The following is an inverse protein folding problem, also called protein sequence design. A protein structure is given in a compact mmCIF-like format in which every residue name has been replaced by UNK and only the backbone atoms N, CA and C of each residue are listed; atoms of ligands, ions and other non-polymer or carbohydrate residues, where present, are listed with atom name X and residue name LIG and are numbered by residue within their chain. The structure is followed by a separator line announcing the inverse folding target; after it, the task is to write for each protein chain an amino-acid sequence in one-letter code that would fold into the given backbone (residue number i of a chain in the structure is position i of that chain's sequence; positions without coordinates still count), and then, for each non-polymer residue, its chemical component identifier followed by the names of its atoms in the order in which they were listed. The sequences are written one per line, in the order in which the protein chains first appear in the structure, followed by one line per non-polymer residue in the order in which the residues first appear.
data_IF_526994786813
#
_entry.id   IF_526994786813
#
_cell.length_a   1.000
_cell.length_b   1.000
_cell.length_c   1.000
_cell.angle_alpha   90.00
_cell.angle_beta   90.00
_cell.angle_gamma   90.00
#
_symmetry.space_group_name_H-M   'P 1'
#
loop_
_entity.id
_entity.type
_entity.pdbx_description
1 polymer ?
#
# COMPACT_ATOMS: atom_id res chain seq x y z
N UNK A 1 -28.38 1.21 14.75
CA UNK A 1 -28.24 1.81 13.59
C UNK A 1 -26.44 2.48 13.67
N UNK A 2 -25.54 1.68 13.32
CA UNK A 2 -24.23 2.17 12.95
C UNK A 2 -24.05 3.34 11.70
N UNK A 3 -24.39 4.64 12.19
CA UNK A 3 -24.15 5.41 10.95
C UNK A 3 -22.94 6.21 10.86
N UNK A 4 -21.56 5.70 11.59
CA UNK A 4 -20.89 6.48 11.22
C UNK A 4 -19.54 4.98 11.55
N UNK A 5 -19.67 3.82 10.66
CA UNK A 5 -18.39 3.03 10.47
C UNK A 5 -18.14 3.42 9.21
N UNK A 6 -16.85 3.59 8.70
CA UNK A 6 -16.49 3.90 7.49
C UNK A 6 -15.47 1.81 7.36
N UNK A 7 -16.14 0.88 6.71
CA UNK A 7 -15.15 -0.36 6.31
C UNK A 7 -14.31 0.08 5.48
N UNK A 8 -13.05 -0.13 5.09
CA UNK A 8 -12.20 0.03 4.34
C UNK A 8 -12.30 -1.96 4.08
N UNK A 9 -11.70 -2.19 2.77
CA UNK A 9 -11.44 -3.07 2.28
C UNK A 9 -9.71 -3.05 1.82
N UNK A 10 -8.60 -4.14 1.96
CA UNK A 10 -7.33 -4.38 1.05
C UNK A 10 -7.67 -4.45 0.16
N UNK A 11 -6.69 -4.03 -0.54
CA UNK A 11 -6.10 -4.21 -1.77
C UNK A 11 -6.49 -5.29 -2.22
N UNK A 12 -6.78 -5.94 -2.92
CA UNK A 12 -6.72 -7.73 -3.57
C UNK A 12 -6.40 -7.74 -4.43
N UNK A 13 -5.78 -7.13 -5.73
CA UNK A 13 -5.04 -7.00 -6.80
C UNK A 13 -3.49 -6.15 -6.78
N UNK A 14 -2.60 -6.47 -7.47
CA UNK A 14 -1.21 -5.79 -7.53
C UNK A 14 -2.26 -4.95 -8.76
N UNK A 15 -1.21 -3.59 -8.82
CA UNK A 15 -0.92 -3.00 -10.32
C UNK A 15 -0.03 -3.04 -11.26
N UNK A 16 -0.53 -3.05 -12.60
CA UNK A 16 0.34 -3.02 -13.62
C UNK A 16 1.51 -2.93 -13.32
N UNK A 17 1.92 -2.03 -12.91
CA UNK A 17 3.38 -1.37 -12.78
C UNK A 17 3.93 -2.24 -11.58
N UNK A 18 3.13 -3.17 -10.71
CA UNK A 18 3.81 -3.85 -9.54
C UNK A 18 4.16 -5.50 -10.32
N UNK A 19 3.02 -5.69 -11.21
CA UNK A 19 3.20 -7.21 -11.94
C UNK A 19 4.17 -6.71 -13.02
N UNK A 20 4.70 -5.54 -13.81
CA UNK A 20 5.90 -5.65 -14.81
C UNK A 20 6.78 -5.93 -13.39
N UNK A 21 7.36 -5.23 -12.52
CA UNK A 21 8.52 -5.17 -11.76
C UNK A 21 8.69 -7.41 -11.24
N UNK A 22 7.39 -7.60 -10.73
CA UNK A 22 7.42 -8.76 -10.49
C UNK A 22 7.56 -9.67 -12.00
N UNK A 23 7.33 -9.69 -13.29
CA UNK A 23 7.93 -9.93 -14.41
C UNK A 23 9.54 -9.68 -14.80
N UNK A 24 9.46 -8.96 -14.75
CA UNK A 24 11.27 -8.46 -14.44
C UNK A 24 12.14 -8.97 -13.66
N UNK A 25 11.85 -9.10 -12.15
CA UNK A 25 12.41 -9.73 -11.04
C UNK A 25 12.73 -11.76 -11.05
N UNK A 26 11.71 -11.89 -12.47
CA UNK A 26 11.92 -13.64 -12.97
C UNK A 26 12.29 -13.73 -14.30
N UNK A 27 12.78 -12.59 -14.64
CA UNK A 27 13.75 -12.28 -16.49
C UNK A 27 14.51 -13.06 -16.35
N UNK A 28 15.18 -13.73 -17.58
CA UNK A 28 16.37 -14.42 -16.96
C UNK A 28 17.57 -13.50 -17.80
N UNK A 29 16.83 -12.45 -17.85
CA UNK A 29 18.21 -11.57 -18.08
C UNK A 29 18.30 -10.29 -16.76
N UNK A 30 17.92 -10.35 -15.96
CA UNK A 30 17.91 -9.55 -15.32
C UNK A 30 18.00 -10.58 -13.29
N UNK A 31 18.44 -11.94 -13.69
CA UNK A 31 18.30 -12.82 -13.09
C UNK A 31 19.88 -13.50 -13.15
N UNK A 32 20.21 -13.40 -14.73
CA UNK A 32 21.43 -14.34 -15.37
C UNK A 32 22.65 -12.30 -15.49
N UNK A 33 21.48 -11.45 -14.91
CA UNK A 33 22.44 -10.35 -14.96
C UNK A 33 23.15 -9.78 -13.74
N UNK A 34 23.46 -8.66 -13.14
CA UNK A 34 24.08 -7.89 -12.11
C UNK A 34 23.27 -8.21 -10.79
N UNK A 35 23.73 -8.11 -9.73
CA UNK A 35 23.35 -8.53 -8.57
C UNK A 35 22.55 -6.82 -7.99
N UNK A 36 23.36 -5.78 -8.07
CA UNK A 36 23.22 -4.36 -7.82
C UNK A 36 21.94 -4.33 -8.68
N UNK A 37 21.03 -4.42 -10.12
CA UNK A 37 20.16 -4.24 -10.71
C UNK A 37 19.28 -4.80 -10.18
N UNK A 38 19.23 -5.83 -10.15
CA UNK A 38 18.12 -6.95 -9.24
C UNK A 38 18.03 -6.77 -7.83
N UNK A 39 19.05 -6.71 -7.36
CA UNK A 39 18.86 -5.96 -5.66
C UNK A 39 17.90 -4.69 -6.00
N UNK A 40 18.30 -3.79 -6.67
CA UNK A 40 17.65 -2.19 -7.03
C UNK A 40 16.10 -2.63 -7.13
N UNK A 41 15.69 -3.06 -8.07
CA UNK A 41 14.45 -3.71 -8.59
C UNK A 41 13.97 -4.43 -7.63
N UNK A 42 14.70 -5.36 -6.64
CA UNK A 42 13.74 -5.58 -5.26
C UNK A 42 13.37 -4.79 -4.37
N UNK A 43 14.04 -3.69 -3.95
CA UNK A 43 14.17 -2.56 -3.43
C UNK A 43 12.80 -1.84 -3.98
N UNK A 44 12.72 -1.53 -5.20
CA UNK A 44 11.88 -0.84 -6.12
C UNK A 44 10.34 -1.41 -5.81
N UNK A 45 10.23 -3.04 -5.97
CA UNK A 45 9.01 -3.84 -5.65
C UNK A 45 8.46 -3.41 -4.10
N UNK A 46 9.08 -3.41 -3.11
CA UNK A 46 8.49 -2.92 -1.94
C UNK A 46 8.05 -1.31 -1.61
N UNK A 47 8.92 -0.34 -2.51
CA UNK A 47 8.45 1.18 -1.54
C UNK A 47 6.82 0.95 -2.59
N UNK A 48 7.26 0.50 -3.71
CA UNK A 48 6.43 0.48 -5.31
C UNK A 48 4.95 0.28 -4.11
N UNK A 49 5.08 -1.30 -3.74
CA UNK A 49 3.79 -2.05 -3.14
C UNK A 49 3.13 -1.25 -1.75
N UNK A 50 4.00 -0.48 -1.19
CA UNK A 50 3.80 0.77 -0.02
C UNK A 50 3.17 2.10 -0.48
N UNK A 51 3.50 2.17 -1.40
CA UNK A 51 3.16 3.31 -2.17
C UNK A 51 1.97 2.87 -3.01
N UNK A 52 1.43 1.87 -3.70
CA UNK A 52 0.49 1.25 -4.19
C UNK A 52 -0.86 1.11 -3.07
N UNK A 53 -0.53 0.45 -2.01
CA UNK A 53 -1.31 0.59 -0.66
C UNK A 53 -1.94 1.76 -0.49
N UNK A 54 -0.88 2.58 -0.13
CA UNK A 54 -1.20 4.30 0.77
C UNK A 54 -2.00 4.78 -0.39
N UNK A 55 -2.11 5.11 -1.75
CA UNK A 55 -2.75 5.26 -2.75
C UNK A 55 -4.31 4.91 -2.71
N UNK A 56 -4.16 3.30 -2.61
CA UNK A 56 -5.98 2.99 -2.60
C UNK A 56 -6.54 3.44 -1.44
N UNK A 57 -5.75 3.56 -0.25
CA UNK A 57 -5.83 3.81 0.94
C UNK A 57 -6.42 5.39 1.61
N UNK A 58 -5.80 5.72 0.72
CA UNK A 58 -5.50 7.40 0.61
C UNK A 58 -7.35 8.29 0.02
N UNK A 59 -7.58 7.05 -1.29
CA UNK A 59 -8.78 7.23 -1.97
C UNK A 59 -9.76 6.65 -1.49
N UNK A 60 -10.03 6.05 -0.20
CA UNK A 60 -11.15 5.70 0.63
C UNK A 60 -10.53 6.60 1.89
N UNK A 61 -9.69 7.40 2.47
CA UNK A 61 -10.17 8.26 3.19
C UNK A 61 -10.64 9.57 3.17
N UNK A 62 -10.33 9.86 1.32
CA UNK A 62 -9.90 11.23 1.37
C UNK A 62 -10.65 11.23 -0.34
N UNK A 63 -11.39 12.76 -0.64
CA UNK A 63 -12.19 12.74 -2.09
C UNK A 63 -12.01 13.89 -2.52
N UNK A 64 -10.08 13.57 -2.62
CA UNK A 64 -9.01 14.51 -3.07
C UNK A 64 -8.93 14.27 -4.55
N UNK A 65 -9.21 14.81 -5.41
CA UNK A 65 -9.32 14.90 -6.82
C UNK A 65 -7.86 14.59 -7.15
N UNK A 66 -6.92 14.95 -6.17
CA UNK A 66 -5.23 14.95 -6.90
C UNK A 66 -4.67 13.43 -6.51
N UNK A 67 -5.20 12.72 -5.83
CA UNK A 67 -4.79 11.16 -5.31
C UNK A 67 -4.57 10.69 -6.95
N UNK A 68 -5.42 10.50 -7.85
CA UNK A 68 -5.84 9.65 -9.33
C UNK A 68 -4.48 10.32 -9.99
N UNK A 69 -4.48 11.66 -10.57
CA UNK A 69 -3.55 12.01 -10.94
C UNK A 69 -2.17 12.09 -10.65
N UNK A 70 -1.91 11.68 -9.46
CA UNK A 70 -0.48 11.89 -8.78
C UNK A 70 -0.39 10.27 -8.73
N UNK A 71 -1.58 9.32 -8.53
CA UNK A 71 -0.86 7.94 -8.91
C UNK A 71 -0.49 7.89 -10.42
N UNK A 72 -1.51 8.17 -11.37
CA UNK A 72 -0.55 8.04 -12.70
C UNK A 72 0.34 8.48 -12.99
N UNK A 73 1.00 9.86 -12.81
CA UNK A 73 2.34 10.09 -12.30
C UNK A 73 3.10 9.13 -12.12
N UNK A 74 3.05 8.89 -11.03
CA UNK A 74 4.03 7.71 -10.01
C UNK A 74 4.02 6.08 -11.13
N UNK A 75 2.96 5.55 -11.63
CA UNK A 75 2.71 5.05 -12.73
C UNK A 75 4.14 4.94 -13.95
N UNK A 76 3.82 6.28 -14.60
CA UNK A 76 4.40 6.62 -15.43
C UNK A 76 5.83 6.82 -15.14
N UNK A 77 6.10 7.26 -14.22
CA UNK A 77 7.49 7.47 -13.33
C UNK A 77 8.19 6.19 -13.16
N UNK A 78 7.50 5.28 -13.28
CA UNK A 78 8.07 3.83 -12.75
C UNK A 78 8.19 2.84 -14.13
N UNK A 79 7.21 3.15 -15.05
CA UNK A 79 7.52 2.42 -16.12
C UNK A 79 8.57 3.39 -17.23
N UNK A 80 9.09 4.98 -16.88
CA UNK A 80 9.49 5.42 -17.83
C UNK A 80 11.14 5.08 -17.27
N UNK A 81 11.07 4.61 -15.94
CA UNK A 81 12.24 4.45 -15.39
C UNK A 81 12.81 3.31 -15.31
N UNK A 82 12.15 2.43 -15.65
CA UNK A 82 12.04 0.96 -15.73
C UNK A 82 13.23 1.23 -17.67
N UNK A 83 12.18 1.74 -18.38
CA UNK A 83 12.40 1.45 -19.65
C UNK A 83 13.20 2.75 -20.39
N UNK A 84 14.23 3.17 -19.17
CA UNK A 84 15.55 3.88 -19.53
C UNK A 84 15.07 5.51 -19.97
N UNK A 85 13.56 5.45 -19.80
CA UNK A 85 13.25 7.31 -20.23
C UNK A 85 13.33 7.95 -19.14
N UNK A 86 13.02 9.31 -20.00
CA UNK A 86 13.47 10.52 -18.63
C UNK A 86 11.99 10.87 -18.17
N UNK A 87 12.20 11.13 -16.83
CA UNK A 87 10.95 11.15 -15.83
C UNK A 87 11.16 12.15 -15.45
N UNK A 88 9.93 12.77 -15.49
CA UNK A 88 9.48 14.94 -14.75
C UNK A 88 9.53 14.40 -13.71
N UNK A 89 11.09 14.70 -12.78
CA UNK A 89 10.61 14.35 -11.27
C UNK A 89 10.25 15.66 -10.36
N UNK A 90 10.19 16.78 -11.56
CA UNK A 90 9.17 18.10 -10.69
C UNK A 90 7.87 17.67 -10.54
N UNK A 91 7.37 17.09 -11.92
CA UNK A 91 5.71 16.88 -12.11
C UNK A 91 5.13 16.00 -10.96
N UNK A 92 6.11 15.28 -10.69
CA UNK A 92 5.76 14.27 -9.16
C UNK A 92 5.49 14.97 -7.99
N UNK A 93 6.99 15.36 -7.92
CA UNK A 93 7.23 16.38 -6.50
C UNK A 93 5.97 17.28 -6.24
N UNK A 94 5.95 18.31 -7.28
CA UNK A 94 4.63 18.82 -7.45
C UNK A 94 3.22 18.64 -6.90
N UNK A 95 2.94 17.21 -7.87
CA UNK A 95 1.52 16.81 -7.70
C UNK A 95 1.39 16.42 -5.88
N UNK A 96 2.69 15.54 -5.25
CA UNK A 96 3.02 15.11 -4.03
C UNK A 96 2.75 16.39 -3.12
N UNK A 97 3.07 17.52 -3.15
CA UNK A 97 2.67 18.85 -2.94
C UNK A 97 1.45 19.37 -2.72
N UNK A 98 0.92 19.28 -3.69
CA UNK A 98 -0.40 19.41 -4.02
C UNK A 98 -1.36 18.63 -3.13
N UNK A 99 -1.39 17.03 -3.38
CA UNK A 99 -1.58 16.60 -2.71
C UNK A 99 -1.97 16.48 -0.85
N UNK A 100 -0.35 16.72 -0.36
CA UNK A 100 -0.70 17.33 0.83
C UNK A 100 -1.06 18.59 1.32
N UNK A 101 -1.24 19.54 0.39
CA UNK A 101 -1.80 20.82 0.77
C UNK A 101 -3.58 19.96 0.79
N UNK A 102 -4.10 19.64 -0.35
CA UNK A 102 -5.59 19.02 -0.02
C UNK A 102 -5.68 18.41 1.24
N UNK A 103 -4.91 17.33 1.75
CA UNK A 103 -5.07 16.71 2.72
C UNK A 103 -5.12 17.42 4.02
N UNK A 104 -4.63 18.40 3.96
CA UNK A 104 -4.32 19.57 5.26
C UNK A 104 -4.82 20.23 4.87
N UNK A 105 -5.79 20.66 3.87
CA UNK A 105 -7.19 21.98 4.08
C UNK A 105 -8.20 21.12 4.35
N UNK A 106 -8.10 19.52 4.00
CA UNK A 106 -9.49 18.51 4.86
C UNK A 106 -9.65 18.55 6.23
N UNK A 107 -10.55 19.75 6.76
CA UNK A 107 -10.76 19.93 8.14
C UNK A 107 -11.59 18.68 8.27
N UNK A 108 -10.95 18.67 9.79
CA UNK A 108 -11.48 17.37 10.53
C UNK A 108 -11.43 15.99 9.97
N UNK A 109 -10.55 15.68 8.68
CA UNK A 109 -10.12 14.87 8.35
C UNK A 109 -9.23 13.72 9.42
N UNK A 110 -8.56 14.20 10.12
CA UNK A 110 -7.89 13.43 11.34
C UNK A 110 -9.26 13.16 12.40
N UNK A 111 -10.26 14.28 12.95
CA UNK A 111 -11.06 13.79 13.87
C UNK A 111 -11.73 12.79 13.06
N UNK A 112 -12.75 13.03 12.19
CA UNK A 112 -13.36 11.59 11.61
C UNK A 112 -13.01 10.18 11.59
N UNK A 113 -11.70 10.52 11.47
CA UNK A 113 -10.73 8.82 10.85
C UNK A 113 -10.61 8.42 12.76
N UNK A 114 -10.40 9.43 13.97
CA UNK A 114 -10.34 9.22 15.38
C UNK A 114 -11.94 8.37 15.62
N UNK A 115 -13.27 9.10 15.22
CA UNK A 115 -14.48 8.55 15.19
C UNK A 115 -14.62 7.26 14.77
N UNK A 116 -13.96 6.88 12.88
CA UNK A 116 -13.88 6.03 12.60
C UNK A 116 -13.42 4.59 13.33
N UNK A 117 -12.41 4.87 13.60
CA UNK A 117 -11.71 4.16 14.80
C UNK A 117 -12.45 3.81 16.23
N UNK A 118 -12.47 4.49 16.47
CA UNK A 118 -13.93 4.29 17.73
C UNK A 118 -15.00 2.82 17.05
N UNK A 119 -15.26 3.01 16.09
CA UNK A 119 -16.54 2.62 16.08
C UNK A 119 -16.49 1.45 15.01
N UNK A 120 -14.87 1.27 14.49
CA UNK A 120 -14.39 -0.34 13.69
C UNK A 120 -13.74 -1.04 15.26
N UNK A 121 -13.50 -0.23 16.35
CA UNK A 121 -13.05 -0.96 17.70
C UNK A 121 -14.49 -1.21 18.58
N UNK A 122 -15.26 -0.53 17.93
CA UNK A 122 -16.54 -1.80 18.84
C UNK A 122 -16.78 -3.00 17.67
N UNK A 123 -16.72 -2.26 16.91
CA UNK A 123 -17.41 -3.90 15.81
C UNK A 123 -16.32 -4.70 15.78
N UNK A 124 -15.40 -4.47 15.95
CA UNK A 124 -14.10 -5.38 16.47
C UNK A 124 -14.24 -6.52 17.41
N UNK A 125 -14.71 -5.42 18.68
CA UNK A 125 -14.78 -6.46 19.86
C UNK A 125 -15.99 -7.00 19.86
N UNK A 126 -17.06 -6.62 19.30
CA UNK A 126 -18.55 -6.93 19.12
C UNK A 126 -18.13 -8.53 18.13
N UNK A 127 -17.42 -8.06 16.99
CA UNK A 127 -16.72 -9.47 16.60
C UNK A 127 -16.13 -10.51 16.93
N UNK A 128 -15.48 -10.03 17.92
CA UNK A 128 -14.38 -11.40 18.34
C UNK A 128 -15.16 -11.73 19.59
N UNK A 129 -15.81 -11.60 20.15
CA UNK A 129 -17.18 -11.75 21.07
C UNK A 129 -18.12 -13.17 20.27
N UNK A 130 -18.40 -12.47 19.17
CA UNK A 130 -19.52 -13.40 18.27
C UNK A 130 -18.74 -14.87 17.56
N UNK A 131 -17.26 -14.67 17.51
CA UNK A 131 -16.25 -15.88 17.02
C UNK A 131 -16.87 -16.77 18.25
N UNK A 132 -16.45 -16.56 19.68
CA UNK A 132 -16.20 -17.01 21.02
C UNK A 132 -17.69 -17.69 21.17
N UNK A 133 -18.76 -16.81 20.98
CA UNK A 133 -19.81 -17.68 21.77
C UNK A 133 -20.34 -18.06 20.60
N UNK A 134 -20.14 -17.84 19.23
CA UNK A 134 -20.91 -18.55 18.03
C UNK A 134 -19.90 -20.09 18.00
N UNK A 135 -18.45 -19.92 18.23
CA UNK A 135 -17.78 -20.80 18.16
C UNK A 135 -18.17 -22.38 19.81
N UNK A 136 -18.42 -22.04 20.70
CA UNK A 136 -18.97 -22.45 21.85
C UNK A 136 -20.23 -23.29 21.30
N UNK A 137 -21.05 -22.60 20.74
CA UNK A 137 -22.36 -22.82 20.51
C UNK A 137 -22.67 -23.66 19.57
N UNK A 138 -21.63 -23.91 18.17
CA UNK A 138 -21.08 -24.90 17.54
C UNK A 138 -20.19 -26.18 17.90
N UNK A 139 -19.91 -26.23 19.35
CA UNK A 139 -19.30 -27.57 20.11
C UNK A 139 -20.34 -27.74 20.64
N UNK A 140 -21.27 -27.44 21.61
CA UNK A 140 -22.26 -27.97 22.12
C UNK A 140 -24.06 -27.73 21.69
N UNK A 141 -24.48 -27.21 20.67
CA UNK A 141 -25.42 -27.75 20.54
C UNK A 141 -25.42 -28.63 19.43
N UNK A 142 -27.55 -28.80 19.48
CA UNK A 142 -27.91 -29.69 18.21
C UNK A 142 -27.10 -29.33 16.77
N UNK A 143 -27.01 -30.65 15.96
CA UNK A 143 -26.63 -30.51 14.82
C UNK A 143 -27.40 -28.84 13.89
N UNK A 144 -28.65 -28.57 13.68
CA UNK A 144 -29.06 -27.34 13.33
C UNK A 144 -28.35 -26.40 13.71
N UNK A 145 -28.81 -26.14 15.12
CA UNK A 145 -27.90 -25.13 15.87
C UNK A 145 -26.43 -24.87 15.68
N UNK A 146 -25.73 -26.19 15.45
CA UNK A 146 -24.10 -26.33 15.00
C UNK A 146 -24.09 -25.40 13.94
N UNK A 147 -24.45 -25.73 12.96
CA UNK A 147 -24.15 -25.38 11.67
C UNK A 147 -24.85 -23.37 11.64
N UNK A 148 -26.18 -23.38 12.34
CA UNK A 148 -26.28 -21.89 12.42
C UNK A 148 -25.05 -20.73 12.90
N UNK A 149 -24.37 -21.66 13.87
CA UNK A 149 -23.53 -21.12 14.68
C UNK A 149 -22.14 -20.92 14.21
N UNK A 150 -21.69 -22.31 13.43
CA UNK A 150 -20.66 -21.71 12.66
C UNK A 150 -20.85 -21.10 11.35
N UNK A 151 -21.71 -20.76 10.40
CA UNK A 151 -22.12 -19.72 9.92
C UNK A 151 -22.09 -18.53 10.21
N UNK A 152 -22.74 -18.17 11.75
CA UNK A 152 -22.46 -16.78 12.15
C UNK A 152 -20.74 -16.83 13.05
N UNK A 153 -20.05 -17.49 13.51
CA UNK A 153 -18.69 -17.29 13.22
C UNK A 153 -17.81 -17.23 12.22
N UNK A 154 -18.22 -17.68 11.19
CA UNK A 154 -17.55 -17.20 10.30
C UNK A 154 -17.92 -15.98 9.38
N UNK A 155 -19.47 -15.40 9.52
CA UNK A 155 -19.17 -14.03 9.19
C UNK A 155 -19.07 -13.20 10.44
N UNK A 156 -18.71 -13.80 11.42
CA UNK A 156 -17.99 -12.78 12.64
C UNK A 156 -16.34 -12.49 12.51
N UNK A 157 -15.96 -13.54 11.61
CA UNK A 157 -14.57 -13.84 11.70
C UNK A 157 -14.94 -12.86 10.06
N UNK A 158 -15.26 -12.69 9.25
CA UNK A 158 -15.30 -11.32 8.04
C UNK A 158 -15.01 -10.17 8.98
N UNK A 159 -15.80 -9.88 9.55
CA UNK A 159 -16.52 -8.77 10.37
C UNK A 159 -15.38 -8.22 10.75
N UNK A 160 -14.91 -9.19 11.74
CA UNK A 160 -13.58 -8.68 12.26
C UNK A 160 -12.10 -8.54 11.61
N UNK A 161 -11.77 -9.21 10.64
CA UNK A 161 -10.86 -8.84 10.03
C UNK A 161 -11.10 -7.17 8.92
N UNK A 162 -12.47 -7.43 8.70
CA UNK A 162 -12.80 -5.98 7.78
C UNK A 162 -13.10 -4.49 8.80
N UNK A 163 -13.05 -4.74 9.90
CA UNK A 163 -13.18 -3.89 11.33
C UNK A 163 -11.81 -3.69 12.02
N UNK A 164 -10.74 -4.73 12.06
CA UNK A 164 -9.22 -4.76 12.58
C UNK A 164 -8.53 -4.32 11.05
N UNK A 165 -8.62 -4.22 10.21
CA UNK A 165 -8.54 -3.83 8.53
C UNK A 165 -8.48 -2.08 8.62
N UNK A 166 -10.09 -1.84 8.50
CA UNK A 166 -9.77 -0.83 8.73
C UNK A 166 -9.55 0.59 10.25
N UNK A 167 -9.80 -0.35 11.10
CA UNK A 167 -8.49 0.72 12.50
C UNK A 167 -7.08 0.50 12.39
N UNK A 168 -6.48 -0.54 11.26
CA UNK A 168 -5.18 0.28 11.09
C UNK A 168 -4.91 0.72 10.13
N UNK A 169 -6.30 0.88 9.36
CA UNK A 169 -5.93 2.31 8.30
C UNK A 169 -6.25 3.67 8.66
N UNK A 170 -7.05 4.27 9.30
CA UNK A 170 -7.69 4.78 10.23
C UNK A 170 -6.53 5.24 10.86
N UNK A 171 -5.90 4.21 11.82
CA UNK A 171 -4.70 4.59 12.65
C UNK A 171 -3.50 5.32 11.74
N UNK A 172 -3.69 4.62 10.74
CA UNK A 172 -1.87 5.37 9.49
C UNK A 172 -2.45 6.58 9.05
N UNK A 173 -3.90 7.01 8.75
CA UNK A 173 -3.84 8.38 8.37
C UNK A 173 -4.25 9.27 9.68
N UNK A 174 -4.18 9.21 10.96
CA UNK A 174 -3.95 10.05 12.08
C UNK A 174 -2.45 10.45 12.09
N UNK A 175 -1.32 9.71 11.52
CA UNK A 175 0.06 9.99 11.98
C UNK A 175 0.59 10.09 10.38
N UNK A 176 -0.43 10.61 9.25
CA UNK A 176 0.41 10.81 8.02
C UNK A 176 1.35 9.85 7.35
N UNK A 177 1.09 8.36 7.58
CA UNK A 177 1.73 7.31 7.34
C UNK A 177 1.94 7.09 6.06
N UNK A 178 0.76 7.32 5.38
CA UNK A 178 0.55 6.66 4.16
C UNK A 178 1.49 7.86 3.14
N UNK A 179 1.12 9.29 3.74
CA UNK A 179 2.01 10.66 2.81
C UNK A 179 3.34 9.97 2.73
N UNK A 180 4.04 9.72 3.96
CA UNK A 180 5.51 9.16 4.25
C UNK A 180 5.92 8.13 3.62
N UNK A 181 5.37 7.13 3.20
CA UNK A 181 5.44 6.18 2.52
C UNK A 181 5.53 6.26 1.40
N UNK A 182 4.21 7.26 0.63
CA UNK A 182 4.49 7.82 -1.10
C UNK A 182 5.62 8.62 -0.90
N UNK A 183 5.79 9.83 -0.35
CA UNK A 183 6.94 10.66 -0.57
C UNK A 183 8.71 9.54 -0.50
N UNK A 184 8.76 8.55 0.38
CA UNK A 184 10.03 7.76 0.44
C UNK A 184 10.19 6.79 -0.88
N UNK A 185 8.86 6.64 -1.47
CA UNK A 185 8.85 5.55 -2.77
C UNK A 185 9.01 6.75 -4.11
N UNK A 186 9.06 8.15 -3.73
CA UNK A 186 9.10 8.99 -4.61
C UNK A 186 10.42 9.34 -4.81
N UNK A 187 11.17 9.50 -3.46
CA UNK A 187 12.77 9.70 -3.05
C UNK A 187 13.67 8.91 -3.77
N UNK A 188 13.08 7.33 -3.40
CA UNK A 188 13.73 6.01 -3.99
C UNK A 188 13.74 6.41 -5.36
N UNK A 189 12.61 6.22 -6.37
CA UNK A 189 12.38 6.43 -7.50
C UNK A 189 13.28 7.09 -8.07
N UNK A 190 13.59 8.47 -7.40
CA UNK A 190 13.90 9.66 -8.11
C UNK A 190 15.81 9.69 -8.03
N UNK A 191 16.17 9.30 -6.95
CA UNK A 191 17.22 9.55 -6.20
C UNK A 191 17.79 8.11 -6.20
N UNK A 192 17.51 7.61 -5.37
CA UNK A 192 18.36 6.26 -5.24
C UNK A 192 17.75 5.10 -6.51
N UNK A 193 17.14 4.61 -7.36
CA UNK A 193 17.31 3.66 -8.30
C UNK A 193 18.05 3.94 -9.37
N UNK A 194 18.02 5.56 -9.89
CA UNK A 194 18.66 5.96 -10.94
C UNK A 194 20.49 5.67 -10.39
N UNK A 195 20.44 5.69 -9.43
CA UNK A 195 21.94 5.82 -8.92
C UNK A 195 22.53 4.23 -8.56
N UNK A 196 21.21 3.49 -8.28
CA UNK A 196 21.30 2.15 -8.32
C UNK A 196 21.67 1.02 -9.36
N UNK A 197 20.92 1.57 -10.54
CA UNK A 197 20.96 1.22 -12.09
C UNK A 197 21.83 1.73 -12.68
N UNK A 198 22.89 3.01 -12.53
CA UNK A 198 24.22 3.65 -12.84
C UNK A 198 25.50 2.93 -12.30
N UNK A 199 25.31 2.79 -11.22
CA UNK A 199 26.59 2.26 -10.20
C UNK A 199 27.43 1.16 -10.68
N UNK A 200 27.63 0.62 -12.04
CA UNK A 200 28.56 -0.22 -12.34
C UNK A 200 29.31 0.23 -13.64
N UNK A 201 28.30 1.16 -14.69
CA UNK A 201 29.32 2.03 -15.58
C UNK A 201 30.55 2.53 -15.36
N UNK A 202 30.96 3.07 -14.02
CA UNK A 202 32.01 3.72 -13.40
C UNK A 202 32.92 2.19 -12.59
N UNK A 203 32.41 1.66 -12.44
CA UNK A 203 33.07 0.52 -11.75
C UNK A 203 34.12 -0.39 -12.48
N UNK A 204 32.78 -0.53 -14.02
CA UNK A 204 33.71 -1.32 -15.31
C UNK A 204 34.49 -0.76 -16.38
N UNK A 205 34.44 0.77 -16.03
CA UNK A 205 35.45 1.75 -16.74
C UNK A 205 36.84 2.02 -15.54
N UNK A 206 36.35 1.96 -14.37
CA UNK A 206 37.73 1.89 -13.60
C UNK A 206 38.44 0.76 -13.62
N UNK A 207 38.03 -0.46 -13.48
CA UNK A 207 38.41 -1.18 -14.07
C UNK A 207 39.17 -1.76 -15.41
N UNK A 208 38.83 -0.98 -16.26
CA UNK A 208 39.21 -1.05 -17.84
C UNK A 208 40.50 -0.06 -17.45
N UNK A 209 40.68 0.89 -16.89
CA UNK A 209 41.38 1.83 -17.17
C UNK A 209 42.57 1.33 -16.38
N UNK A 210 42.18 0.45 -15.26
CA UNK A 210 43.55 0.10 -14.31
C UNK A 210 44.03 -1.12 -15.06
N UNK A 211 44.06 -1.70 -16.26
CA UNK A 211 44.46 -2.41 -16.88
C UNK A 211 44.89 -2.19 -18.53
N UNK A 212 44.89 -1.20 -18.50
CA UNK A 212 45.71 -0.32 -19.90
C UNK A 212 46.48 0.72 -19.46
#
# INVERSE_FOLDING_TARGET
MFFFTRLQTPRFSSTDYEKLIERMLVDAAILEGSSHKYNALLKLKGHVAKMAASLHQLKGLSSSATIEPLEKCIQQAIFNTIDNKKTDHNEIKNRLAHLKEDLNSEEGRKIISGLFMFTNGLLTTVSAVGIIIFGAAMTTGPVGMALLALTMAIVSALVLMIAAYSLYVDGRNLFDKQIKEIESGIDFLIEEYTELQAGNAEELDNMGRVYN
#
